data_IF_360706676406
#
_entry.id   IF_360706676406
#
_cell.length_a   1.000
_cell.length_b   1.000
_cell.length_c   1.000
_cell.angle_alpha   90.00
_cell.angle_beta   90.00
_cell.angle_gamma   90.00
#
_symmetry.space_group_name_H-M   'P 1'
#
loop_
_entity.id
_entity.type
_entity.pdbx_description
1 polymer ?
#
# COMPACT_ATOMS: atom_id res chain seq x y z
N UNK A 1 -6.69 6.99 -0.08
CA UNK A 1 -6.74 7.45 -1.09
C UNK A 1 -6.18 8.72 -1.61
N UNK A 2 -7.10 9.55 -1.59
CA UNK A 2 -6.97 10.85 -1.59
C UNK A 2 -5.42 11.66 -1.51
N UNK A 3 -5.28 11.43 0.49
CA UNK A 3 -4.21 11.88 0.61
C UNK A 3 -2.73 11.47 0.38
N UNK A 4 -2.52 9.99 -0.39
CA UNK A 4 -1.48 9.47 -0.88
C UNK A 4 -1.47 10.07 -2.36
N UNK A 5 -2.44 10.09 -3.06
CA UNK A 5 -2.10 11.03 -4.63
C UNK A 5 -1.83 12.64 -4.99
N UNK A 6 -2.50 12.99 -3.90
CA UNK A 6 -1.51 14.13 -3.39
C UNK A 6 0.00 14.69 -2.97
N UNK A 7 -0.09 13.34 -2.27
CA UNK A 7 1.69 13.25 -2.11
C UNK A 7 2.50 13.09 -3.17
N UNK A 8 2.04 12.22 -4.03
CA UNK A 8 2.78 11.13 -4.80
C UNK A 8 2.52 12.23 -6.47
N UNK A 9 1.83 12.74 -6.50
CA UNK A 9 1.51 13.29 -7.51
C UNK A 9 2.65 14.44 -8.45
N UNK A 10 3.07 14.23 -9.65
CA UNK A 10 4.23 14.62 -10.29
C UNK A 10 4.55 16.24 -9.45
N UNK A 11 3.06 16.98 -9.30
CA UNK A 11 3.70 18.15 -8.18
C UNK A 11 2.87 17.27 -7.17
N UNK A 12 3.47 17.44 -5.82
CA UNK A 12 2.98 16.88 -4.84
C UNK A 12 2.23 18.18 -4.17
N UNK A 13 1.05 17.58 -3.38
CA UNK A 13 0.43 18.90 -2.14
C UNK A 13 0.49 18.19 -1.42
N UNK A 14 1.56 18.78 -0.27
CA UNK A 14 1.53 17.75 1.01
C UNK A 14 0.44 18.65 2.18
N UNK A 15 -0.14 19.72 1.84
CA UNK A 15 -0.99 20.14 2.66
C UNK A 15 -2.05 19.44 2.75
N UNK A 16 -2.68 19.23 1.09
CA UNK A 16 -3.96 18.84 0.86
C UNK A 16 -3.99 17.60 1.14
N UNK A 17 -2.59 16.59 1.21
CA UNK A 17 -2.26 15.39 1.51
C UNK A 17 -2.45 15.51 2.55
N UNK A 18 -2.13 15.75 3.98
CA UNK A 18 -2.19 16.21 5.77
C UNK A 18 -3.36 16.40 5.97
N UNK A 19 -4.52 16.95 5.16
CA UNK A 19 -6.00 17.30 5.35
C UNK A 19 -6.68 16.44 4.89
N UNK A 20 -6.40 15.13 4.06
CA UNK A 20 -7.21 14.30 3.72
C UNK A 20 -6.43 13.41 5.29
N UNK A 21 -5.08 13.01 4.81
CA UNK A 21 -5.06 12.43 6.02
C UNK A 21 -5.36 12.59 7.61
N UNK A 22 -5.27 13.51 8.03
CA UNK A 22 -5.78 14.05 9.24
C UNK A 22 -7.49 14.31 9.01
N UNK A 23 -7.74 14.35 8.54
CA UNK A 23 -9.52 14.13 8.49
C UNK A 23 -10.26 12.71 8.94
N UNK A 24 -8.96 11.72 8.33
CA UNK A 24 -9.35 10.08 8.96
C UNK A 24 -9.16 9.69 10.56
N UNK A 25 -8.06 10.87 10.57
CA UNK A 25 -7.37 10.72 12.52
C UNK A 25 -8.22 11.36 13.43
N UNK A 26 -8.94 12.44 12.69
CA UNK A 26 -9.42 13.61 13.63
C UNK A 26 -10.91 12.07 13.95
N UNK A 27 -11.58 11.83 12.93
CA UNK A 27 -12.80 11.00 12.97
C UNK A 27 -12.43 9.57 14.31
N UNK A 28 -11.17 9.08 13.56
CA UNK A 28 -10.96 7.98 14.72
C UNK A 28 -10.50 8.49 16.33
N UNK A 29 -9.92 9.48 16.73
CA UNK A 29 -9.25 9.69 18.04
C UNK A 29 -10.23 11.05 18.41
N UNK A 30 -11.67 11.55 17.57
CA UNK A 30 -11.80 12.42 18.05
C UNK A 30 -11.52 13.62 18.21
N UNK A 31 -10.45 14.23 18.07
CA UNK A 31 -9.46 15.48 18.44
C UNK A 31 -8.74 15.60 17.34
N UNK A 32 -8.18 16.64 17.54
CA UNK A 32 -6.89 17.08 16.58
C UNK A 32 -5.26 17.12 16.77
N UNK A 33 -5.15 16.40 18.09
CA UNK A 33 -3.81 16.19 19.07
C UNK A 33 -3.19 15.17 18.33
N UNK A 34 -3.97 14.02 17.46
CA UNK A 34 -3.10 13.09 16.78
C UNK A 34 -2.82 13.85 15.26
N UNK A 35 -3.29 14.49 14.79
CA UNK A 35 -2.61 15.59 13.75
C UNK A 35 -1.23 15.25 13.52
N UNK A 36 -0.89 14.86 11.73
CA UNK A 36 -0.06 14.59 11.21
C UNK A 36 0.61 15.71 10.54
N UNK A 37 1.71 16.48 10.99
CA UNK A 37 2.33 17.75 10.23
C UNK A 37 3.37 17.40 9.15
N UNK A 38 3.80 15.93 9.03
CA UNK A 38 5.15 15.54 8.09
C UNK A 38 4.92 15.87 7.29
N UNK A 39 5.75 15.88 5.99
CA UNK A 39 6.11 16.39 4.70
C UNK A 39 6.54 15.22 4.01
N UNK A 40 6.75 15.18 2.65
CA UNK A 40 7.64 14.04 1.63
C UNK A 40 7.25 12.99 2.11
N UNK A 41 8.60 12.38 2.09
CA UNK A 41 8.66 10.83 2.52
C UNK A 41 7.96 10.78 3.85
N UNK A 42 7.93 11.28 4.69
CA UNK A 42 7.77 11.31 6.30
C UNK A 42 6.17 11.08 6.11
N UNK A 43 5.71 12.04 5.45
CA UNK A 43 4.01 12.06 5.24
C UNK A 43 3.75 10.97 4.71
N UNK A 44 4.49 10.35 3.34
CA UNK A 44 4.21 9.30 2.80
C UNK A 44 4.29 8.07 3.73
N UNK A 45 4.69 7.88 4.33
CA UNK A 45 5.13 6.43 5.42
C UNK A 45 3.95 7.11 6.25
N UNK A 46 3.40 7.98 6.77
CA UNK A 46 2.30 8.21 7.73
C UNK A 46 1.44 7.34 7.15
N UNK A 47 0.95 8.06 5.56
CA UNK A 47 -0.56 7.63 4.95
C UNK A 47 -0.47 6.22 4.79
N UNK A 48 0.62 5.28 4.64
CA UNK A 48 0.75 3.77 4.50
C UNK A 48 0.35 3.52 5.54
N UNK A 49 1.29 3.92 7.44
CA UNK A 49 0.46 3.57 8.52
C UNK A 49 -0.70 3.29 8.77
N UNK A 50 -1.34 4.79 8.15
CA UNK A 50 -3.16 4.86 8.14
C UNK A 50 -3.78 4.20 7.71
N UNK A 51 -3.40 3.98 6.35
CA UNK A 51 -4.00 3.01 6.04
C UNK A 51 -4.12 1.36 5.79
N UNK A 52 -2.37 0.73 7.07
CA UNK A 52 -2.95 0.18 7.58
C UNK A 52 -3.47 -0.54 8.89
N UNK A 53 -3.77 0.89 9.42
CA UNK A 53 -4.55 0.23 10.44
C UNK A 53 -6.25 0.54 10.06
N UNK A 54 -6.21 1.51 8.67
CA UNK A 54 -7.75 1.60 8.79
C UNK A 54 -8.54 0.59 8.39
N UNK A 55 -7.71 -0.53 7.06
CA UNK A 55 -7.95 -1.58 6.33
C UNK A 55 -7.58 -2.75 7.25
N UNK A 56 -7.52 -2.68 8.64
CA UNK A 56 -7.06 -3.87 9.38
C UNK A 56 -8.16 -4.66 9.16
N UNK A 57 -8.05 -6.29 8.69
CA UNK A 57 -9.02 -7.11 8.77
C UNK A 57 -9.93 -7.43 7.19
N UNK A 58 -9.63 -6.12 6.38
CA UNK A 58 -10.32 -5.81 5.17
C UNK A 58 -9.08 -7.04 3.75
N UNK A 59 -8.30 -7.91 4.36
CA UNK A 59 -7.20 -8.66 3.99
C UNK A 59 -6.67 -7.79 2.13
N UNK A 60 -6.63 -6.41 2.54
CA UNK A 60 -6.04 -5.49 1.51
C UNK A 60 -4.38 -5.72 1.48
N UNK A 61 -3.97 -5.72 2.74
CA UNK A 61 -2.60 -5.90 3.61
C UNK A 61 -1.44 -6.32 2.40
N UNK A 62 -1.77 -7.68 1.55
CA UNK A 62 -0.83 -8.11 0.68
C UNK A 62 -0.58 -7.11 -0.62
N UNK A 63 -1.81 -7.14 -1.12
CA UNK A 63 -1.42 -6.54 -2.16
C UNK A 63 -0.89 -4.62 -1.82
N UNK A 64 -1.39 -3.83 -0.84
CA UNK A 64 -0.71 -2.45 -0.72
C UNK A 64 0.99 -2.76 -0.08
N UNK A 65 0.94 -3.77 0.33
CA UNK A 65 2.81 -4.15 0.39
C UNK A 65 3.51 -3.94 -0.91
N UNK A 66 2.81 -5.06 -1.97
CA UNK A 66 2.93 -5.01 -3.40
C UNK A 66 3.24 -3.77 -3.79
N UNK A 67 1.92 -3.24 -4.24
CA UNK A 67 1.71 -2.09 -4.50
C UNK A 67 2.82 -0.56 -4.20
N UNK A 68 2.89 -0.71 -2.85
CA UNK A 68 3.84 0.57 -3.08
C UNK A 68 5.34 -0.30 -2.64
N UNK A 69 5.46 -1.31 -2.95
CA UNK A 69 7.15 -1.84 -2.92
C UNK A 69 7.86 -1.95 -1.93
N UNK A 70 7.10 -2.40 -0.89
CA UNK A 70 7.28 -2.76 1.13
C UNK A 70 7.20 -3.89 1.25
N UNK A 71 6.85 -4.97 0.15
CA UNK A 71 6.59 -6.62 0.40
C UNK A 71 7.99 -6.98 0.67
N UNK A 72 9.07 -6.79 0.13
CA UNK A 72 10.29 -7.69 0.36
C UNK A 72 10.78 -7.26 2.08
N UNK A 73 10.59 -6.11 2.60
CA UNK A 73 10.99 -5.35 3.08
C UNK A 73 10.43 -6.05 4.55
N UNK A 74 8.62 -6.44 4.26
CA UNK A 74 8.12 -6.64 5.02
C UNK A 74 6.87 -7.69 5.55
N UNK A 75 7.24 -8.69 4.40
CA UNK A 75 6.84 -10.26 4.30
C UNK A 75 8.15 -11.08 4.53
N UNK A 76 8.22 -11.69 5.96
CA UNK A 76 9.49 -12.42 6.19
C UNK A 76 8.98 -14.23 4.71
N UNK A 77 10.41 -13.59 3.88
CA UNK A 77 10.54 -15.27 2.64
C UNK A 77 9.34 -14.92 1.28
N UNK A 78 9.43 -13.06 1.41
CA UNK A 78 8.97 -12.85 -0.12
C UNK A 78 10.05 -12.55 -0.77
N UNK A 79 10.12 -13.44 -2.00
CA UNK A 79 11.00 -13.28 -2.92
C UNK A 79 10.54 -12.04 -4.31
N UNK A 80 11.00 -11.01 -4.29
CA UNK A 80 10.59 -9.68 -5.47
C UNK A 80 10.44 -10.46 -6.79
N UNK A 81 10.33 -10.02 -7.08
CA UNK A 81 9.99 -10.76 -9.43
C UNK A 81 9.22 -12.14 -9.06
N UNK A 82 9.26 -12.48 -7.85
CA UNK A 82 8.36 -13.84 -7.84
C UNK A 82 7.38 -13.80 -7.17
N UNK A 83 7.15 -13.68 -5.78
CA UNK A 83 5.81 -13.57 -4.67
C UNK A 83 4.60 -12.55 -5.51
N UNK A 84 5.09 -11.66 -6.25
CA UNK A 84 3.93 -10.16 -6.45
C UNK A 84 2.87 -10.75 -7.26
N UNK A 85 3.53 -12.03 -7.69
CA UNK A 85 2.03 -12.83 -8.74
C UNK A 85 1.76 -14.02 -8.47
N UNK A 86 0.71 -14.70 -8.44
CA UNK A 86 0.36 -16.08 -8.20
C UNK A 86 0.75 -16.80 -9.31
N UNK A 87 1.37 -18.34 -8.77
CA UNK A 87 1.30 -19.53 -10.07
C UNK A 87 -0.12 -19.61 -10.76
N UNK A 88 -0.02 -19.79 -12.00
CA UNK A 88 -0.85 -20.26 -13.31
C UNK A 88 -1.08 -21.68 -12.37
N UNK A 89 -2.45 -22.23 -12.06
CA UNK A 89 -2.74 -23.45 -12.25
C UNK A 89 -2.36 -24.73 -12.83
N UNK A 90 -1.14 -25.75 -12.79
CA UNK A 90 -1.39 -26.13 -13.77
C UNK A 90 -1.48 -26.54 -15.18
N UNK A 91 -2.82 -27.29 -14.79
CA UNK A 91 -3.86 -27.29 -15.45
C UNK A 91 -4.08 -26.53 -16.75
N UNK A 92 -4.21 -24.98 -16.28
CA UNK A 92 -4.01 -24.09 -17.03
C UNK A 92 -3.30 -23.95 -18.39
N UNK A 93 -1.80 -23.87 -18.09
CA UNK A 93 -0.41 -24.12 -18.47
C UNK A 93 -0.27 -25.23 -19.53
N UNK A 94 -1.22 -26.10 -19.50
CA UNK A 94 -1.18 -27.86 -19.91
C UNK A 94 -2.27 -27.60 -20.94
N UNK A 95 -3.38 -26.96 -20.75
CA UNK A 95 -4.52 -27.23 -21.46
C UNK A 95 -4.05 -25.59 -22.60
N UNK A 96 -4.29 -24.62 -22.31
CA UNK A 96 -3.64 -23.47 -22.96
C UNK A 96 -2.99 -23.00 -23.52
N UNK A 97 -1.22 -23.72 -23.13
CA UNK A 97 -0.21 -23.34 -23.40
C UNK A 97 0.47 -22.11 -22.68
N UNK A 98 -0.15 -21.50 -21.80
CA UNK A 98 0.67 -20.56 -21.26
C UNK A 98 1.86 -20.63 -20.69
N UNK A 99 2.53 -19.40 -20.83
CA UNK A 99 3.99 -19.52 -19.94
C UNK A 99 3.87 -18.92 -18.78
N UNK A 100 4.15 -19.41 -17.23
CA UNK A 100 4.12 -19.59 -16.62
C UNK A 100 4.45 -18.39 -15.88
N UNK A 101 4.40 -18.00 -14.27
CA UNK A 101 5.06 -16.86 -14.13
C UNK A 101 6.05 -17.08 -13.66
N UNK A 102 7.13 -15.78 -13.60
CA UNK A 102 8.26 -16.33 -12.91
C UNK A 102 8.75 -16.78 -11.60
N UNK A 103 9.46 -17.60 -11.83
CA UNK A 103 9.85 -18.11 -10.81
C UNK A 103 9.12 -19.40 -10.03
N UNK A 104 8.17 -19.75 -10.75
CA UNK A 104 7.30 -21.14 -10.52
C UNK A 104 7.49 -22.27 -11.82
#
# INVERSE_FOLDING_TARGET
MAAEANNRATSPNDTKAQDYLNRVRRRAFADTNHDIAANGAALKQAIWDERRVEFAMEGDRFFDLVRTGQAATKITGFVAGKNELFPIPQQEVDISGLTQNPGY
#
